data_IF_075976554504
#
_entry.id   IF_075976554504
#
_cell.length_a   1.000
_cell.length_b   1.000
_cell.length_c   1.000
_cell.angle_alpha   90.00
_cell.angle_beta   90.00
_cell.angle_gamma   90.00
#
_symmetry.space_group_name_H-M   'P 1'
#
loop_
_entity.id
_entity.type
_entity.pdbx_description
1 polymer ?
#
# COMPACT_ATOMS: atom_id res chain seq x y z
N UNK A 1 10.10 17.23 -14.29
CA UNK A 1 8.58 17.48 -13.71
C UNK A 1 9.09 15.75 -13.45
N UNK A 2 8.54 15.60 -12.11
CA UNK A 2 8.47 14.36 -11.62
C UNK A 2 6.83 13.71 -11.83
N UNK A 3 6.99 13.05 -12.79
CA UNK A 3 5.41 12.33 -13.22
C UNK A 3 5.13 11.69 -12.53
N UNK A 4 4.64 11.41 -11.36
CA UNK A 4 4.18 10.36 -10.50
C UNK A 4 3.08 9.20 -11.52
N UNK A 5 3.91 8.08 -12.10
CA UNK A 5 3.07 7.21 -12.50
C UNK A 5 1.61 6.80 -12.14
N UNK A 6 0.80 6.64 -13.19
CA UNK A 6 -0.39 6.69 -12.75
C UNK A 6 -0.45 5.08 -12.13
N UNK A 7 -0.60 4.89 -10.56
CA UNK A 7 -0.06 3.63 -10.08
C UNK A 7 0.79 3.55 -8.89
N UNK A 8 1.94 4.53 -8.82
CA UNK A 8 2.46 5.01 -7.73
C UNK A 8 1.89 4.74 -6.40
N UNK A 9 2.99 4.37 -5.45
CA UNK A 9 2.90 4.52 -4.16
C UNK A 9 1.94 5.54 -3.49
N UNK A 10 1.94 6.52 -4.04
CA UNK A 10 1.04 7.85 -3.69
C UNK A 10 -0.46 7.48 -4.04
N UNK A 11 -0.77 7.01 -5.20
CA UNK A 11 -2.20 6.37 -5.67
C UNK A 11 -2.62 5.24 -4.50
N UNK A 12 -1.85 4.21 -4.36
CA UNK A 12 -2.03 3.12 -3.50
C UNK A 12 -2.74 3.92 -2.23
N UNK A 13 -1.86 4.53 -1.40
CA UNK A 13 -1.86 5.17 -0.38
C UNK A 13 -3.63 5.61 -0.31
N UNK A 14 -3.84 6.36 -0.90
CA UNK A 14 -5.19 7.44 -1.42
C UNK A 14 -6.41 6.52 -1.69
N UNK A 15 -6.46 5.25 -2.37
CA UNK A 15 -7.11 4.07 -2.43
C UNK A 15 -7.51 3.17 -0.85
N UNK A 16 -6.28 3.39 -0.14
CA UNK A 16 -6.33 2.59 1.21
C UNK A 16 -6.83 3.64 1.99
N UNK A 17 -6.83 4.64 1.82
CA UNK A 17 -7.77 5.68 2.60
C UNK A 17 -9.29 5.71 2.28
N UNK A 18 -9.62 5.43 0.87
CA UNK A 18 -10.66 5.69 0.83
C UNK A 18 -11.46 4.19 0.84
N UNK A 19 -10.45 3.16 1.25
CA UNK A 19 -10.89 1.81 1.80
C UNK A 19 -10.95 1.26 2.60
N UNK A 20 -10.88 2.87 3.57
CA UNK A 20 -11.23 2.56 5.21
C UNK A 20 -9.89 2.60 5.98
N UNK A 21 -8.87 2.39 5.44
CA UNK A 21 -7.56 2.02 6.21
C UNK A 21 -6.75 3.73 5.95
N UNK A 22 -7.76 4.74 6.27
CA UNK A 22 -6.97 6.10 6.70
C UNK A 22 -6.02 6.17 7.64
N UNK A 23 -6.57 5.55 9.44
CA UNK A 23 -5.84 5.92 10.14
C UNK A 23 -4.53 4.97 10.18
N UNK A 24 -4.51 3.72 9.38
CA UNK A 24 -3.18 3.15 9.38
C UNK A 24 -2.26 3.68 8.20
N UNK A 25 -2.82 4.41 7.48
CA UNK A 25 -1.80 5.24 6.07
C UNK A 25 -1.01 6.09 7.18
N UNK A 26 -1.70 6.83 7.42
CA UNK A 26 -1.29 8.29 8.53
C UNK A 26 -0.54 7.83 9.66
N UNK A 27 -0.52 6.68 10.14
CA UNK A 27 0.35 5.53 11.28
C UNK A 27 1.95 5.37 10.25
N UNK A 28 1.69 4.93 8.83
CA UNK A 28 2.62 5.12 8.29
C UNK A 28 3.46 5.81 7.87
N UNK A 29 2.81 7.12 7.51
CA UNK A 29 3.56 8.19 7.26
C UNK A 29 3.79 9.34 8.62
N UNK A 30 3.30 9.00 9.75
CA UNK A 30 4.01 9.33 10.91
C UNK A 30 4.68 9.00 11.39
N UNK A 31 5.95 9.34 12.33
CA UNK A 31 7.04 8.54 13.02
C UNK A 31 6.68 7.62 14.18
N UNK A 32 5.40 7.34 14.18
CA UNK A 32 4.72 6.09 15.51
C UNK A 32 4.73 5.08 15.08
N UNK A 33 3.92 4.04 16.08
CA UNK A 33 4.43 2.81 15.22
C UNK A 33 3.36 2.46 14.55
N UNK A 34 4.15 1.83 12.99
CA UNK A 34 3.00 0.88 12.30
C UNK A 34 1.72 0.26 12.36
N UNK A 35 0.65 0.61 12.09
CA UNK A 35 -0.77 -0.14 12.46
C UNK A 35 -0.54 -1.01 11.17
N UNK A 36 -1.01 -2.24 11.77
CA UNK A 36 -1.21 -3.42 10.42
C UNK A 36 -2.56 -2.87 9.93
N UNK A 37 -2.57 -2.81 8.55
CA UNK A 37 -3.60 -2.99 7.76
C UNK A 37 -4.74 -4.52 7.28
N UNK A 38 -5.85 -4.47 6.93
CA UNK A 38 -6.35 -5.80 7.10
C UNK A 38 -6.26 -6.00 5.24
N UNK A 39 -6.20 -7.27 5.28
CA UNK A 39 -6.12 -8.10 3.97
C UNK A 39 -7.68 -7.47 2.96
N UNK A 40 -8.80 -7.56 4.04
CA UNK A 40 -9.99 -6.76 2.89
C UNK A 40 -9.58 -5.32 2.51
N UNK A 41 -8.58 -4.49 3.39
CA UNK A 41 -9.10 -3.24 3.03
C UNK A 41 -7.69 -3.06 1.95
N UNK A 42 -6.36 -3.90 2.13
CA UNK A 42 -5.86 -4.03 0.76
C UNK A 42 -6.56 -4.60 -0.78
N UNK A 43 -7.44 -5.66 -0.27
CA UNK A 43 -8.12 -6.00 -1.51
C UNK A 43 -9.11 -4.96 -2.11
N UNK A 44 -9.59 -4.09 -1.16
CA UNK A 44 -10.52 -2.83 -1.75
C UNK A 44 -9.70 -1.74 -2.65
N UNK A 45 -8.57 -1.86 -1.58
CA UNK A 45 -7.83 -0.51 -2.50
C UNK A 45 -6.97 -0.82 -3.63
N UNK A 46 -6.49 -2.04 -3.51
CA UNK A 46 -6.08 -2.38 -5.30
C UNK A 46 -6.88 -2.52 -6.18
N UNK A 47 -7.29 -2.66 -7.16
CA UNK A 47 -7.69 -2.99 -8.49
C UNK A 47 -7.56 -4.26 -9.01
N UNK A 48 -8.54 -5.04 -9.47
CA UNK A 48 -8.29 -6.62 -9.67
C UNK A 48 -7.17 -6.50 -11.25
N UNK A 49 -6.91 -5.66 -11.61
CA UNK A 49 -5.68 -5.41 -12.82
C UNK A 49 -4.62 -5.29 -12.22
N UNK A 50 -4.35 -4.72 -11.27
CA UNK A 50 -3.35 -3.91 -10.40
C UNK A 50 -2.26 -5.26 -10.08
N UNK A 51 -2.99 -6.56 -9.11
CA UNK A 51 -2.98 -6.99 -8.68
C UNK A 51 -2.52 -8.45 -9.22
N UNK A 52 -3.20 -8.53 -10.42
CA UNK A 52 -3.02 -9.41 -11.69
C UNK A 52 -1.62 -9.84 -12.31
N UNK A 53 -1.38 -7.69 -12.50
CA UNK A 53 -0.04 -7.45 -13.30
C UNK A 53 0.76 -7.67 -11.84
N UNK A 54 0.78 -7.50 -11.07
CA UNK A 54 2.07 -7.96 -10.13
C UNK A 54 1.87 -9.12 -9.78
N UNK A 55 0.99 -10.30 -9.75
CA UNK A 55 0.41 -11.43 -9.70
C UNK A 55 1.88 -11.81 -10.85
N UNK A 56 1.50 -11.67 -12.15
CA UNK A 56 2.32 -11.88 -13.20
C UNK A 56 3.66 -11.15 -13.11
N UNK A 57 3.65 -10.37 -12.95
CA UNK A 57 5.58 -9.84 -12.27
C UNK A 57 7.05 -10.53 -11.07
N UNK A 58 5.70 -10.85 -10.48
CA UNK A 58 6.58 -11.30 -8.88
C UNK A 58 6.44 -13.04 -9.20
N UNK A 59 5.78 -13.60 -10.00
CA UNK A 59 5.29 -15.23 -10.02
C UNK A 59 4.60 -15.70 -8.49
N UNK A 60 3.46 -14.64 -7.95
CA UNK A 60 3.40 -14.95 -6.45
C UNK A 60 1.64 -14.99 -7.10
N UNK A 61 1.54 -15.90 -6.38
CA UNK A 61 -0.36 -16.03 -6.34
C UNK A 61 -0.73 -14.87 -5.48
N UNK A 62 -1.78 -14.59 -6.12
CA UNK A 62 -2.96 -12.97 -5.85
C UNK A 62 -2.96 -13.19 -4.34
N UNK A 63 -3.22 -14.42 -3.95
CA UNK A 63 -3.45 -14.45 -2.25
C UNK A 63 -1.95 -14.28 -1.24
N UNK A 64 -0.83 -14.55 -2.23
CA UNK A 64 0.07 -14.66 -1.63
C UNK A 64 0.52 -13.08 -1.65
N UNK A 65 0.48 -12.87 -3.10
CA UNK A 65 0.56 -11.30 -3.29
C UNK A 65 -0.34 -10.08 -1.65
N UNK A 66 -1.33 -10.32 -1.52
CA UNK A 66 -2.17 -9.95 -0.79
C UNK A 66 -1.72 -9.83 0.53
N UNK A 67 -0.75 -11.19 1.12
CA UNK A 67 -0.11 -11.17 2.51
C UNK A 67 0.72 -10.29 2.58
N UNK A 68 1.84 -10.59 1.64
CA UNK A 68 2.98 -9.79 1.81
C UNK A 68 2.71 -8.33 1.64
N UNK A 69 1.96 -7.75 0.55
CA UNK A 69 1.59 -6.39 0.97
C UNK A 69 0.82 -6.25 2.61
N UNK A 70 0.14 -6.96 2.76
CA UNK A 70 -0.65 -6.93 4.12
C UNK A 70 0.61 -6.33 5.30
N UNK A 71 1.83 -7.15 4.72
CA UNK A 71 2.96 -7.27 6.01
C UNK A 71 3.94 -6.19 5.59
N UNK A 72 4.23 -5.99 4.03
CA UNK A 72 5.58 -5.31 3.94
C UNK A 72 5.48 -3.58 3.71
N UNK A 73 4.10 -3.17 3.43
CA UNK A 73 3.29 -1.94 3.27
C UNK A 73 3.69 -0.62 3.74
N UNK A 74 3.38 -1.10 5.84
CA UNK A 74 3.63 -0.45 6.57
C UNK A 74 5.01 -0.07 6.58
N UNK A 75 5.65 -0.86 6.73
CA UNK A 75 7.36 -0.49 6.76
C UNK A 75 7.75 -0.05 5.88
N UNK A 76 7.71 -0.18 4.45
CA UNK A 76 8.40 0.55 3.25
C UNK A 76 7.54 1.85 2.90
N UNK A 77 6.12 2.08 3.48
CA UNK A 77 5.75 3.48 3.21
C UNK A 77 6.73 4.20 4.25
N UNK A 78 7.14 3.94 5.65
CA UNK A 78 7.48 4.59 6.64
C UNK A 78 9.04 5.20 6.49
N UNK A 79 9.75 4.05 5.86
CA UNK A 79 10.97 4.02 5.59
C UNK A 79 11.01 5.30 4.33
N UNK A 80 10.02 5.51 3.65
CA UNK A 80 9.73 6.42 2.63
C UNK A 80 9.44 7.96 2.94
N UNK A 81 8.98 8.25 4.29
CA UNK A 81 8.62 9.23 4.79
C UNK A 81 9.54 9.67 6.49
N UNK A 82 10.73 9.55 6.17
CA UNK A 82 12.03 9.38 7.52
C UNK A 82 10.86 10.79 8.53
N UNK A 83 10.69 11.77 7.48
CA UNK A 83 10.80 13.29 7.79
C UNK A 83 8.73 13.51 8.30
N UNK A 84 8.26 12.02 8.41
CA UNK A 84 6.60 12.88 8.84
C UNK A 84 6.02 12.79 7.34
N UNK A 85 6.53 13.16 6.07
CA UNK A 85 5.95 13.57 5.29
C UNK A 85 6.25 12.90 3.54
N UNK A 86 5.44 13.03 2.84
CA UNK A 86 5.49 12.70 1.57
C UNK A 86 5.81 13.47 0.22
#
# INVERSE_FOLDING_TARGET
KSAGSPGGLGDILDRLRNAGAGDQVDSWVGTGSNRPVQRDQVEKAIDPQTLSDLAEQTGLSRDELIDRLTRELPDAVDKLTPDGQM
#
